data_IF_735255414960
#
_entry.id   IF_735255414960
#
_cell.length_a   1.000
_cell.length_b   1.000
_cell.length_c   1.000
_cell.angle_alpha   90.00
_cell.angle_beta   90.00
_cell.angle_gamma   90.00
#
_symmetry.space_group_name_H-M   'P 1'
#
loop_
_entity.id
_entity.type
_entity.pdbx_description
1 polymer ?
#
# COMPACT_ATOMS: atom_id res chain seq x y z
N UNK A 1 2.66 -25.28 12.34
CA UNK A 1 2.58 -25.57 10.51
C UNK A 1 2.92 -24.16 9.67
N UNK A 2 4.04 -24.19 9.31
CA UNK A 2 5.00 -23.47 8.47
C UNK A 2 3.97 -23.24 7.49
N UNK A 3 3.51 -21.90 6.93
CA UNK A 3 2.40 -22.06 5.81
C UNK A 3 3.66 -22.47 4.50
N UNK A 4 3.67 -22.99 3.44
CA UNK A 4 4.74 -23.36 2.20
C UNK A 4 4.19 -22.46 0.93
N UNK A 5 3.63 -20.92 1.02
CA UNK A 5 3.25 -20.31 0.06
C UNK A 5 3.95 -18.55 0.32
N UNK A 6 5.00 -18.67 1.06
CA UNK A 6 6.50 -17.40 0.64
C UNK A 6 7.15 -18.13 -0.59
N UNK A 7 6.19 -17.49 -1.95
CA UNK A 7 6.47 -17.06 -3.15
C UNK A 7 8.23 -16.84 -2.93
N UNK A 8 9.20 -17.04 -3.35
CA UNK A 8 10.25 -15.85 -2.99
C UNK A 8 9.92 -15.11 -3.96
N UNK A 9 9.79 -13.52 -3.29
CA UNK A 9 9.54 -12.45 -3.91
C UNK A 9 10.80 -12.02 -4.26
N UNK A 10 10.49 -11.55 -5.78
CA UNK A 10 11.44 -11.08 -6.95
C UNK A 10 12.42 -9.96 -6.33
N UNK A 11 13.88 -9.62 -6.21
CA UNK A 11 14.15 -8.41 -5.64
C UNK A 11 13.39 -7.33 -5.73
N UNK A 12 12.89 -6.76 -6.79
CA UNK A 12 12.52 -5.86 -7.58
C UNK A 12 10.90 -5.62 -6.86
N UNK A 13 10.21 -6.76 -6.05
CA UNK A 13 8.82 -6.87 -5.03
C UNK A 13 9.36 -6.55 -3.97
N UNK A 14 10.76 -7.46 -3.51
CA UNK A 14 10.73 -6.76 -2.40
C UNK A 14 11.28 -4.63 -2.21
N UNK A 15 12.41 -4.43 -3.22
CA UNK A 15 12.04 -2.87 -3.31
C UNK A 15 11.00 -2.22 -3.53
N UNK A 16 9.63 -2.39 -4.19
CA UNK A 16 8.46 -2.18 -3.96
C UNK A 16 7.86 -2.12 -2.56
N UNK A 17 7.58 -3.15 -2.11
CA UNK A 17 7.25 -3.09 -0.43
C UNK A 17 8.06 -2.63 0.31
N UNK A 18 9.37 -2.26 0.14
CA UNK A 18 10.28 -1.15 1.58
C UNK A 18 9.42 -0.09 1.25
N UNK A 19 9.48 0.60 0.12
CA UNK A 19 9.04 1.40 -0.41
C UNK A 19 7.42 2.18 0.15
N UNK A 20 6.55 1.24 -0.21
CA UNK A 20 4.69 1.15 0.34
C UNK A 20 5.57 1.06 1.99
N UNK A 21 6.11 0.67 2.71
CA UNK A 21 6.25 0.43 3.67
C UNK A 21 6.56 1.86 4.18
N UNK A 22 7.74 2.76 3.37
CA UNK A 22 8.88 4.11 3.91
C UNK A 22 7.44 5.06 3.44
N UNK A 23 6.52 5.03 3.06
CA UNK A 23 5.37 5.80 2.13
C UNK A 23 4.33 6.10 3.24
N UNK A 24 4.12 4.57 4.22
CA UNK A 24 2.73 4.35 4.87
C UNK A 24 3.16 5.21 6.12
N UNK A 25 4.52 4.61 6.31
CA UNK A 25 5.21 5.50 7.90
C UNK A 25 5.12 6.88 7.53
N UNK A 26 5.60 7.89 6.74
CA UNK A 26 5.57 9.03 6.04
C UNK A 26 4.19 9.17 6.43
N UNK A 27 2.55 8.75 5.78
CA UNK A 27 1.98 9.02 5.90
C UNK A 27 1.26 9.09 7.26
N UNK A 28 1.45 8.12 8.83
CA UNK A 28 1.79 8.06 9.67
C UNK A 28 2.03 9.47 10.33
N UNK A 29 3.13 9.99 10.48
CA UNK A 29 3.78 11.06 10.24
C UNK A 29 2.55 12.44 10.43
N UNK A 30 2.49 11.92 9.37
CA UNK A 30 1.30 13.53 8.67
C UNK A 30 0.01 12.98 9.32
N UNK A 31 -0.68 12.28 9.50
CA UNK A 31 -1.72 11.84 10.09
C UNK A 31 -1.61 12.25 11.72
N UNK A 32 -0.53 12.41 12.49
CA UNK A 32 0.12 12.81 13.61
C UNK A 32 0.44 14.19 13.77
N UNK A 33 0.01 14.55 12.77
CA UNK A 33 0.28 16.50 11.92
C UNK A 33 1.58 16.87 12.86
N UNK A 34 2.91 15.78 12.99
CA UNK A 34 4.36 16.18 12.92
C UNK A 34 4.50 16.72 11.45
N UNK A 35 4.18 16.42 10.23
CA UNK A 35 4.49 16.77 8.99
C UNK A 35 3.29 17.67 9.03
N UNK A 36 3.29 18.70 8.65
CA UNK A 36 2.06 19.96 7.84
C UNK A 36 2.30 19.75 6.19
N UNK A 37 1.60 18.49 6.00
CA UNK A 37 1.99 18.35 4.22
C UNK A 37 -0.21 18.81 3.56
N UNK A 38 -0.18 18.71 2.42
CA UNK A 38 -1.63 18.78 1.92
C UNK A 38 -2.25 17.67 1.84
N UNK A 39 -3.67 17.51 2.20
CA UNK A 39 -4.47 16.13 2.87
C UNK A 39 -4.08 15.43 1.04
N UNK A 40 -4.19 15.82 0.19
CA UNK A 40 -4.57 15.35 -0.84
C UNK A 40 -3.12 14.31 -1.16
N UNK A 41 -1.96 15.20 -0.78
CA UNK A 41 -0.62 14.60 -1.58
C UNK A 41 -0.33 13.43 0.20
N UNK A 42 -1.13 13.69 1.25
CA UNK A 42 -1.43 12.97 1.76
C UNK A 42 -2.03 11.25 1.39
N UNK A 43 -3.69 11.36 0.99
CA UNK A 43 -3.92 10.60 0.35
C UNK A 43 -3.27 9.89 -0.86
N UNK A 44 -2.55 10.43 -1.24
CA UNK A 44 -2.02 9.73 -2.77
C UNK A 44 -1.07 8.84 -2.18
N UNK A 45 -0.64 9.25 -1.00
CA UNK A 45 0.93 8.48 -0.73
C UNK A 45 0.30 7.31 -0.25
N UNK A 46 -0.94 7.06 0.71
CA UNK A 46 -1.14 6.26 1.43
C UNK A 46 -2.33 5.09 0.11
N UNK A 47 -2.61 6.25 -1.21
CA UNK A 47 -3.39 4.87 -2.12
C UNK A 47 -2.12 3.99 -2.44
N UNK A 48 -0.98 4.84 -2.92
CA UNK A 48 0.37 4.47 -3.75
C UNK A 48 0.76 3.14 -3.42
N UNK A 49 1.15 3.01 -1.57
CA UNK A 49 1.04 2.15 -0.77
C UNK A 49 0.07 0.96 -0.61
N UNK A 50 -1.06 1.03 -0.69
CA UNK A 50 -1.92 0.14 -0.42
C UNK A 50 -2.29 -0.49 -2.15
N UNK A 51 -1.90 0.10 -2.86
CA UNK A 51 -1.74 -0.16 -4.62
C UNK A 51 -0.81 -1.32 -4.59
N UNK A 52 0.45 -0.87 -4.16
CA UNK A 52 1.70 -2.17 -4.58
C UNK A 52 1.37 -3.14 -3.31
N UNK A 53 0.95 -2.78 -2.30
CA UNK A 53 0.04 -4.24 -1.34
C UNK A 53 -0.65 -5.22 -2.14
N UNK A 54 -1.18 -4.34 -2.73
CA UNK A 54 -2.60 -5.35 -3.91
C UNK A 54 -1.27 -6.00 -4.76
N UNK A 55 -0.66 -5.37 -4.92
CA UNK A 55 0.35 -6.21 -6.72
C UNK A 55 0.76 -7.24 -5.64
N UNK A 56 1.43 -7.39 -4.39
CA UNK A 56 2.44 -8.40 -3.71
C UNK A 56 1.24 -9.16 -3.05
N UNK A 57 0.33 -9.18 -2.95
CA UNK A 57 -1.03 -10.01 -2.74
C UNK A 57 -1.18 -11.03 -3.57
N UNK A 58 -1.47 -9.91 -5.06
CA UNK A 58 -1.80 -10.83 -6.31
C UNK A 58 -0.73 -12.08 -6.46
N UNK A 59 0.81 -11.26 -6.51
CA UNK A 59 1.74 -12.36 -7.09
C UNK A 59 1.76 -13.27 -5.45
N UNK A 60 1.38 -13.38 -4.47
CA UNK A 60 1.53 -14.34 -3.38
C UNK A 60 0.36 -15.65 -3.48
N UNK A 61 -0.31 -15.40 -4.90
CA UNK A 61 -2.20 -15.79 -5.12
C UNK A 61 -3.11 -15.42 -3.67
N UNK A 62 -2.48 -14.83 -2.85
CA UNK A 62 -3.72 -14.47 -1.97
C UNK A 62 -4.89 -13.02 -2.68
N UNK A 63 -5.65 -14.09 -3.73
CA UNK A 63 -6.62 -13.10 -4.79
C UNK A 63 -7.24 -12.25 -4.23
N UNK A 64 -8.03 -12.60 -3.02
CA UNK A 64 -9.12 -12.24 -1.86
C UNK A 64 -8.44 -11.05 -1.25
N UNK A 65 -7.61 -10.76 -0.81
CA UNK A 65 -6.65 -10.16 0.11
C UNK A 65 -6.40 -8.64 -1.36
N UNK A 66 -5.68 -9.01 -2.32
CA UNK A 66 -5.12 -8.36 -2.82
C UNK A 66 -6.11 -7.42 -3.84
N UNK A 67 -7.74 -7.89 -4.40
CA UNK A 67 -8.76 -7.40 -4.71
C UNK A 67 -9.45 -6.32 -3.20
N UNK A 68 -9.61 -6.78 -2.21
CA UNK A 68 -9.91 -6.03 -0.92
C UNK A 68 -9.03 -4.72 -0.95
N UNK A 69 -7.56 -4.72 -0.81
CA UNK A 69 -6.53 -3.81 -1.21
C UNK A 69 -6.42 -3.02 -2.12
N UNK A 70 -7.58 -3.23 -3.51
CA UNK A 70 -7.42 -2.42 -4.54
C UNK A 70 -8.71 -1.86 -4.67
N UNK A 71 -9.80 -2.46 -4.45
CA UNK A 71 -10.90 -1.96 -4.16
C UNK A 71 -10.48 -0.34 -2.72
N UNK A 72 -9.86 -0.97 -1.67
CA UNK A 72 -9.49 0.34 -0.83
C UNK A 72 -8.78 1.53 -1.80
N UNK A 73 -7.75 1.34 -2.44
CA UNK A 73 -7.07 1.83 -3.49
C UNK A 73 -7.62 2.60 -4.39
N UNK A 74 -8.87 2.18 -4.48
CA UNK A 74 -9.81 2.79 -5.68
C UNK A 74 -10.51 3.75 -4.79
N UNK A 75 -11.13 3.31 -3.88
CA UNK A 75 -11.71 4.38 -3.33
C UNK A 75 -11.10 6.02 -2.19
N UNK A 76 -10.22 5.33 -2.02
CA UNK A 76 -9.37 6.24 -1.42
C UNK A 76 -8.95 7.50 -2.85
N UNK A 77 -8.95 7.18 -3.92
CA UNK A 77 -8.28 8.12 -4.92
C UNK A 77 -9.82 8.50 -5.33
N UNK A 78 -10.81 8.09 -5.61
CA UNK A 78 -12.39 9.00 -5.60
C UNK A 78 -12.00 9.80 -4.46
N UNK A 79 -12.28 9.11 -3.10
CA UNK A 79 -12.72 10.43 -1.96
C UNK A 79 -11.39 11.09 -1.90
N UNK A 80 -9.87 11.36 -2.47
CA UNK A 80 -9.15 12.28 -2.76
C UNK A 80 -9.60 13.36 -3.71
N UNK A 81 -10.75 13.28 -5.05
CA UNK A 81 -11.07 14.10 -5.94
C UNK A 81 -12.37 15.15 -5.29
N UNK A 82 -13.16 14.48 -4.25
CA UNK A 82 -14.37 14.75 -3.81
C UNK A 82 -13.53 16.05 -3.10
#
# INVERSE_FOLDING_TARGET
MVNPQMKDLKPLEIILLIIAIMLFVFHIFISFNIIHVSVLLSILSLTLSIFILSYVFFKQNFKVTGYICLACALLLVIISFI
#
